data_IF_801450180149
#
_entry.id   IF_801450180149
#
_cell.length_a   1.000
_cell.length_b   1.000
_cell.length_c   1.000
_cell.angle_alpha   90.00
_cell.angle_beta   90.00
_cell.angle_gamma   90.00
#
_symmetry.space_group_name_H-M   'P 1'
#
loop_
_entity.id
_entity.type
_entity.pdbx_description
1 polymer ?
#
# COMPACT_ATOMS: atom_id res chain seq x y z
N UNK A 1 7.77 -10.76 -6.08
CA UNK A 1 6.85 -10.90 -4.55
C UNK A 1 7.87 -10.04 -3.73
N UNK A 2 6.98 -9.07 -2.90
CA UNK A 2 7.62 -8.35 -2.37
C UNK A 2 7.59 -8.38 -0.48
N UNK A 3 8.34 -8.04 0.23
CA UNK A 3 8.32 -8.29 1.51
C UNK A 3 8.65 -6.83 2.36
N UNK A 4 8.05 -6.02 3.22
CA UNK A 4 7.94 -5.23 3.81
C UNK A 4 7.84 -5.30 5.40
N UNK A 5 9.19 -4.72 6.20
CA UNK A 5 9.49 -4.88 7.47
C UNK A 5 8.49 -3.55 8.48
N UNK A 6 8.01 -3.34 9.23
CA UNK A 6 7.77 -2.07 10.03
C UNK A 6 8.44 -2.28 11.49
N UNK A 7 9.53 -2.39 11.37
CA UNK A 7 10.15 -2.68 12.93
C UNK A 7 9.96 -1.31 13.76
N UNK A 8 9.54 -0.86 14.75
CA UNK A 8 9.83 0.33 15.47
C UNK A 8 11.42 0.54 16.04
N UNK A 9 12.02 1.15 16.33
CA UNK A 9 13.41 1.19 16.79
C UNK A 9 13.24 0.66 18.31
N UNK A 10 13.35 -0.50 18.76
CA UNK A 10 13.68 -1.03 19.75
C UNK A 10 14.36 -2.65 20.10
N UNK A 11 14.96 -2.96 20.01
CA UNK A 11 15.72 -3.97 20.57
C UNK A 11 16.45 -5.12 19.04
N UNK A 12 17.45 -5.14 18.43
CA UNK A 12 18.31 -5.53 18.36
C UNK A 12 18.47 -6.86 18.57
N UNK A 13 17.64 -8.16 18.43
CA UNK A 13 17.55 -9.31 18.91
C UNK A 13 18.03 -10.32 17.36
N UNK A 14 19.23 -10.82 17.42
CA UNK A 14 20.21 -11.91 16.12
C UNK A 14 19.03 -12.82 16.06
N UNK A 15 18.79 -12.51 14.37
CA UNK A 15 18.25 -13.77 13.67
C UNK A 15 18.79 -14.85 13.58
N UNK A 16 20.17 -15.03 13.71
CA UNK A 16 20.80 -15.54 13.11
C UNK A 16 21.25 -17.07 14.33
N UNK A 17 20.91 -16.87 15.41
CA UNK A 17 20.80 -18.44 16.51
C UNK A 17 20.39 -19.32 16.21
N UNK A 18 21.00 -20.54 15.75
CA UNK A 18 20.64 -21.49 15.48
C UNK A 18 20.52 -22.24 16.64
N UNK A 19 18.67 -22.55 16.44
CA UNK A 19 18.15 -23.65 17.56
C UNK A 19 17.92 -24.79 17.16
N UNK A 20 18.67 -25.63 17.64
CA UNK A 20 18.06 -26.71 17.35
C UNK A 20 16.83 -27.62 17.53
N UNK A 21 16.29 -27.97 16.70
CA UNK A 21 14.67 -28.71 16.77
C UNK A 21 14.55 -29.44 17.88
N UNK A 22 13.43 -29.15 18.51
CA UNK A 22 12.63 -30.39 18.88
C UNK A 22 12.74 -31.76 18.96
N UNK A 23 12.75 -32.86 19.51
CA UNK A 23 12.76 -34.07 19.07
C UNK A 23 10.87 -34.64 18.93
N UNK A 24 11.13 -35.11 17.56
CA UNK A 24 9.52 -35.64 17.03
C UNK A 24 9.02 -36.81 17.73
N UNK A 25 7.88 -35.94 18.11
CA UNK A 25 6.88 -36.81 19.18
C UNK A 25 6.56 -38.16 17.76
N UNK A 26 6.09 -39.22 18.40
CA UNK A 26 5.65 -40.05 17.12
C UNK A 26 3.67 -40.01 17.56
N UNK A 27 3.35 -40.14 16.01
CA UNK A 27 1.87 -40.17 16.14
C UNK A 27 1.08 -41.59 16.31
N UNK A 28 0.49 -41.54 16.84
CA UNK A 28 -0.47 -42.65 16.89
C UNK A 28 -1.88 -42.33 15.63
N UNK A 29 -1.85 -43.67 15.40
CA UNK A 29 -2.84 -43.98 14.17
C UNK A 29 -3.87 -43.33 13.59
N UNK A 30 -5.01 -43.15 12.76
CA UNK A 30 -5.73 -42.76 11.83
C UNK A 30 -6.52 -41.53 11.33
N UNK A 31 -6.12 -41.27 10.32
CA UNK A 31 -5.21 -40.07 9.74
C UNK A 31 -6.63 -39.28 8.87
N UNK A 32 -8.46 -39.03 9.86
CA UNK A 32 -8.97 -38.62 8.64
C UNK A 32 -10.07 -37.76 10.13
N UNK A 33 -9.78 -37.56 11.10
CA UNK A 33 -11.23 -36.99 12.23
C UNK A 33 -11.13 -35.74 12.99
N UNK A 34 -9.77 -35.74 12.72
CA UNK A 34 -9.08 -34.43 13.86
C UNK A 34 -8.97 -33.13 12.92
N UNK A 35 -9.61 -32.80 12.18
CA UNK A 35 -9.56 -31.24 11.27
C UNK A 35 -10.78 -31.09 10.86
N UNK A 36 -11.83 -30.21 11.26
CA UNK A 36 -12.64 -29.73 10.80
C UNK A 36 -12.27 -28.35 10.72
N UNK A 37 -11.53 -27.67 9.39
CA UNK A 37 -11.51 -25.95 9.78
C UNK A 37 -12.83 -25.56 10.19
N UNK A 38 -13.32 -25.35 11.39
CA UNK A 38 -13.34 -23.67 11.75
C UNK A 38 -13.73 -22.72 11.08
N UNK A 39 -14.58 -22.14 10.36
CA UNK A 39 -14.37 -20.63 9.94
C UNK A 39 -13.23 -19.82 11.00
N UNK A 40 -11.89 -19.50 10.92
CA UNK A 40 -10.88 -18.99 11.65
C UNK A 40 -11.96 -17.91 12.29
N UNK A 41 -12.88 -17.82 13.30
CA UNK A 41 -12.92 -16.35 13.73
C UNK A 41 -11.48 -15.06 13.66
N UNK A 42 -11.64 -14.71 12.88
CA UNK A 42 -10.73 -13.06 13.38
C UNK A 42 -10.79 -12.80 14.81
N UNK A 43 -9.45 -13.38 15.18
CA UNK A 43 -9.02 -13.00 16.49
C UNK A 43 -9.01 -11.38 16.55
N UNK A 44 -9.24 -10.65 18.14
CA UNK A 44 -8.89 -9.94 18.53
C UNK A 44 -7.92 -9.11 18.16
N UNK A 45 -6.77 -9.85 17.63
CA UNK A 45 -5.58 -9.50 17.14
C UNK A 45 -5.22 -9.46 15.49
N UNK A 46 -6.07 -9.12 15.11
CA UNK A 46 -6.03 -9.37 13.37
C UNK A 46 -6.44 -7.96 12.92
N UNK A 47 -5.68 -6.65 13.13
CA UNK A 47 -5.46 -5.79 12.88
C UNK A 47 -4.70 -5.27 11.96
N UNK A 48 -4.69 -5.53 10.60
CA UNK A 48 -3.99 -4.99 9.38
C UNK A 48 -4.19 -3.60 8.91
N UNK A 49 -5.10 -3.11 9.44
CA UNK A 49 -5.32 -1.41 9.40
C UNK A 49 -4.19 -0.91 10.47
N UNK A 50 -4.25 -1.36 11.62
CA UNK A 50 -3.14 -0.63 13.00
C UNK A 50 -1.70 -1.28 12.51
N UNK A 51 -1.76 -2.62 11.94
CA UNK A 51 -0.34 -3.25 12.23
C UNK A 51 0.61 -3.11 10.88
N UNK A 52 -0.17 -2.54 9.33
CA UNK A 52 0.16 -2.30 8.09
C UNK A 52 0.02 -0.60 7.71
N UNK A 53 -1.40 -0.66 7.58
CA UNK A 53 -1.56 0.85 6.71
C UNK A 53 -1.37 2.13 7.84
N UNK A 54 -1.10 1.81 9.09
CA UNK A 54 -1.08 3.05 9.96
C UNK A 54 0.74 3.15 10.64
N UNK A 55 1.32 1.81 10.01
CA UNK A 55 2.63 1.79 10.42
C UNK A 55 3.95 2.90 9.68
N UNK A 56 4.65 3.27 10.10
CA UNK A 56 5.85 4.22 10.00
C UNK A 56 6.39 4.23 8.52
N UNK A 57 6.23 2.57 8.09
CA UNK A 57 7.17 2.23 6.86
C UNK A 57 6.05 2.21 5.71
N UNK A 58 4.71 2.64 5.79
CA UNK A 58 3.66 2.84 5.17
C UNK A 58 3.12 4.29 4.66
N UNK A 59 3.90 5.28 5.95
CA UNK A 59 4.13 6.85 5.46
C UNK A 59 5.22 6.94 4.58
N UNK A 60 6.32 5.99 3.96
CA UNK A 60 7.35 6.67 3.48
C UNK A 60 6.57 6.95 1.60
N UNK A 61 6.75 7.64 0.77
CA UNK A 61 6.66 7.49 -0.64
C UNK A 61 6.75 6.47 -1.52
N UNK A 62 8.06 6.29 -1.29
CA UNK A 62 8.39 4.66 -2.24
C UNK A 62 7.31 3.44 -1.86
N UNK A 63 7.32 3.49 -0.37
CA UNK A 63 6.45 1.61 -0.36
C UNK A 63 5.12 1.73 -0.48
N UNK A 64 4.25 3.02 -0.93
CA UNK A 64 3.26 3.13 -1.51
C UNK A 64 3.10 2.95 -2.77
N UNK A 65 3.96 3.49 -3.75
CA UNK A 65 4.49 2.66 -5.03
C UNK A 65 4.81 1.23 -5.04
N UNK A 66 5.37 0.93 -4.08
CA UNK A 66 5.75 -1.11 -4.25
C UNK A 66 4.60 -1.78 -4.27
N UNK A 67 4.00 -1.13 -3.08
CA UNK A 67 3.09 -1.93 -2.33
C UNK A 67 1.84 -2.26 -3.87
N UNK A 68 1.34 -1.17 -4.10
CA UNK A 68 0.37 -1.09 -5.23
C UNK A 68 1.08 -1.71 -6.20
N UNK A 69 1.95 -1.72 -6.94
CA UNK A 69 2.76 -2.34 -7.97
C UNK A 69 3.07 -3.98 -7.86
N UNK A 70 3.35 -3.99 -6.62
CA UNK A 70 3.57 -5.60 -6.22
C UNK A 70 2.38 -6.62 -6.28
N UNK A 71 2.16 -7.80 -7.06
CA UNK A 71 1.18 -8.57 -7.29
C UNK A 71 0.78 -9.04 -5.97
N UNK A 72 1.56 -9.64 -4.98
CA UNK A 72 1.81 -10.18 -3.92
C UNK A 72 3.16 -9.66 -2.49
N UNK A 73 2.44 -9.55 -1.95
CA UNK A 73 3.42 -8.53 -0.46
C UNK A 73 3.39 -8.99 1.00
N UNK A 74 4.39 -9.58 1.31
CA UNK A 74 4.53 -10.20 2.49
C UNK A 74 4.58 -8.73 4.08
N UNK A 75 3.83 -8.91 4.46
CA UNK A 75 4.44 -7.55 5.62
C UNK A 75 4.53 -8.32 7.19
N UNK A 76 5.62 -8.24 7.22
CA UNK A 76 6.11 -8.17 8.94
C UNK A 76 5.95 -7.29 9.54
N UNK A 77 4.57 -7.30 10.52
CA UNK A 77 4.43 -6.09 11.43
C UNK A 77 5.04 -6.95 12.95
N UNK A 78 4.69 -6.27 13.96
CA UNK A 78 5.60 -5.94 15.23
C UNK A 78 4.56 -7.43 16.34
N UNK A 79 3.33 -7.62 15.11
CA UNK A 79 2.17 -8.34 15.96
C UNK A 79 2.28 -9.92 15.48
N UNK A 80 2.11 -10.02 13.89
CA UNK A 80 2.19 -11.31 13.41
C UNK A 80 2.64 -10.45 11.21
N UNK A 81 3.16 -11.75 10.79
CA UNK A 81 3.24 -11.37 9.43
C UNK A 81 1.66 -11.73 8.84
N UNK A 82 1.52 -10.56 7.64
CA UNK A 82 0.33 -10.45 6.45
C UNK A 82 0.89 -10.65 5.47
N UNK A 83 -0.15 -11.93 4.79
CA UNK A 83 0.21 -11.70 3.14
C UNK A 83 -1.07 -11.17 2.67
N UNK A 84 -0.27 -9.91 1.87
CA UNK A 84 -1.54 -9.06 0.90
C UNK A 84 -1.45 -9.56 -0.65
N UNK A 85 -2.77 -9.94 -1.20
CA UNK A 85 -2.64 -9.90 -2.92
C UNK A 85 -3.75 -9.38 -3.22
N UNK A 86 -4.43 -9.43 -4.76
CA UNK A 86 -5.61 -9.62 -5.14
C UNK A 86 -6.43 -9.74 -5.09
N UNK A 87 -6.53 -11.02 -3.97
CA UNK A 87 -7.93 -11.59 -3.41
C UNK A 87 -8.10 -11.36 -1.71
N UNK A 88 -7.10 -10.28 -1.45
CA UNK A 88 -7.67 -10.39 0.37
C UNK A 88 -6.33 -10.66 0.73
N UNK A 89 -6.47 -10.12 1.84
CA UNK A 89 -5.21 -10.60 3.37
C UNK A 89 -5.25 -11.48 4.13
N UNK A 90 -4.10 -12.61 4.37
CA UNK A 90 -4.12 -13.49 5.17
C UNK A 90 -3.31 -13.08 6.04
N UNK A 91 -4.02 -13.57 7.60
CA UNK A 91 -3.23 -13.73 8.74
C UNK A 91 -2.36 -14.84 8.94
N UNK A 92 -1.67 -14.59 10.05
CA UNK A 92 -1.12 -16.21 10.43
C UNK A 92 -1.34 -17.38 11.03
N UNK A 93 -2.75 -16.83 11.54
CA UNK A 93 -4.05 -17.35 12.07
C UNK A 93 -4.45 -18.24 10.97
N UNK A 94 -4.32 -17.84 9.50
CA UNK A 94 -4.87 -18.61 8.24
C UNK A 94 -6.82 -18.08 8.22
N UNK A 95 -7.11 -17.17 8.90
CA UNK A 95 -7.96 -15.86 8.99
C UNK A 95 -7.50 -14.80 7.86
N UNK A 96 -9.23 -14.76 7.20
CA UNK A 96 -8.96 -13.95 5.94
C UNK A 96 -9.68 -12.62 6.31
N UNK A 97 -8.87 -11.38 6.49
CA UNK A 97 -9.61 -10.36 6.17
C UNK A 97 -10.12 -10.32 4.95
N UNK A 98 -11.82 -9.74 5.18
CA UNK A 98 -12.26 -9.22 4.12
C UNK A 98 -12.29 -7.42 4.07
N UNK A 99 -11.01 -7.35 3.26
CA UNK A 99 -10.31 -5.90 3.39
C UNK A 99 -11.58 -4.81 2.68
N UNK A 100 -11.90 -4.03 3.40
CA UNK A 100 -12.39 -3.06 2.91
C UNK A 100 -11.48 -1.61 2.71
N UNK A 101 -10.52 -1.53 3.32
CA UNK A 101 -9.97 -0.57 3.82
C UNK A 101 -8.64 0.02 2.19
N UNK A 102 -8.36 -1.47 1.75
CA UNK A 102 -7.17 -0.94 0.41
C UNK A 102 -7.36 -0.78 -0.93
N UNK A 103 -8.86 -0.10 -0.63
CA UNK A 103 -9.34 0.57 -1.74
C UNK A 103 -8.66 0.55 -2.80
N UNK A 104 -7.95 -0.42 -3.09
CA UNK A 104 -7.88 -1.27 -4.50
C UNK A 104 -5.88 -1.27 -4.64
N UNK A 105 -5.49 -1.18 -3.79
CA UNK A 105 -3.74 -0.82 -3.93
C UNK A 105 -3.38 -2.28 -3.40
N UNK A 106 -4.11 -3.38 -2.90
CA UNK A 106 -3.83 -4.68 -2.78
C UNK A 106 -4.13 -5.26 -4.50
N UNK A 107 -4.40 -4.61 -5.39
CA UNK A 107 -4.78 -5.32 -6.56
C UNK A 107 -3.36 -6.12 -7.36
N UNK A 108 -3.53 -7.25 -7.46
CA UNK A 108 -2.75 -7.92 -8.10
C UNK A 108 -2.50 -6.90 -9.88
N UNK A 109 -3.27 -6.83 -10.15
CA UNK A 109 -3.21 -6.26 -11.73
C UNK A 109 -3.49 -4.75 -11.08
N UNK A 110 -2.89 -3.87 -10.65
CA UNK A 110 -3.40 -2.54 -10.68
C UNK A 110 -3.22 -1.53 -11.56
N UNK A 111 -4.54 -1.01 -11.32
CA UNK A 111 -5.37 -0.44 -10.84
C UNK A 111 -7.19 -1.02 -11.24
N UNK A 112 -6.34 -2.58 -12.07
CA UNK A 112 -8.39 -2.89 -12.41
C UNK A 112 -9.08 -2.68 -11.45
N UNK A 113 -8.62 -3.56 -10.15
CA UNK A 113 -10.05 -3.45 -8.99
C UNK A 113 -10.33 -2.28 -8.66
N UNK A 114 -9.37 -1.46 -8.41
CA UNK A 114 -9.64 0.13 -8.37
C UNK A 114 -10.53 0.65 -9.18
N UNK A 115 -10.25 0.91 -10.26
CA UNK A 115 -10.83 1.51 -11.31
C UNK A 115 -12.50 0.72 -11.34
N UNK A 116 -12.46 -0.50 -11.23
CA UNK A 116 -13.89 -0.86 -11.06
C UNK A 116 -14.86 -0.59 -9.91
N UNK A 117 -14.29 -0.22 -8.32
CA UNK A 117 -14.44 -0.08 -7.56
C UNK A 117 -15.35 1.70 -7.76
N UNK A 118 -14.85 2.36 -8.20
CA UNK A 118 -14.92 3.86 -9.11
C UNK A 118 -15.48 4.16 -10.01
N UNK A 119 -16.37 3.21 -11.12
CA UNK A 119 -16.70 2.84 -12.22
C UNK A 119 -17.43 4.20 -13.11
N UNK A 120 -18.35 4.59 -11.70
CA UNK A 120 -18.85 6.17 -12.45
C UNK A 120 -18.23 6.87 -12.12
N UNK A 121 -17.15 7.52 -11.18
CA UNK A 121 -15.82 8.85 -10.74
C UNK A 121 -14.83 8.12 -11.16
N UNK A 122 -13.75 7.32 -11.94
CA UNK A 122 -12.71 7.46 -11.96
C UNK A 122 -11.42 8.55 -11.36
N UNK A 123 -11.94 9.30 -11.70
CA UNK A 123 -11.59 10.72 -11.01
C UNK A 123 -11.09 10.94 -9.16
N UNK A 124 -12.52 10.35 -8.73
CA UNK A 124 -12.28 10.09 -6.68
C UNK A 124 -10.95 8.99 -6.96
N UNK A 125 -10.76 8.25 -7.69
CA UNK A 125 -9.54 7.26 -7.57
C UNK A 125 -8.20 7.97 -7.49
N UNK A 126 -7.90 8.78 -9.04
CA UNK A 126 -6.72 9.81 -9.42
C UNK A 126 -6.58 10.68 -7.88
N UNK A 127 -7.62 11.39 -7.59
CA UNK A 127 -7.86 12.32 -6.45
C UNK A 127 -6.87 11.59 -5.25
N UNK A 128 -8.25 10.69 -4.58
CA UNK A 128 -7.82 9.55 -3.61
C UNK A 128 -6.31 9.61 -3.44
N UNK A 129 -5.87 8.99 -4.64
CA UNK A 129 -4.54 8.31 -4.54
C UNK A 129 -3.13 9.20 -4.33
N UNK A 130 -3.90 10.34 -5.04
CA UNK A 130 -2.83 11.91 -5.00
C UNK A 130 -2.62 12.45 -3.84
N UNK A 131 -3.44 12.59 -3.00
CA UNK A 131 -4.35 12.91 -1.49
C UNK A 131 -3.37 12.03 -0.86
N UNK A 132 -3.52 10.38 -1.09
CA UNK A 132 -2.71 9.83 -0.49
C UNK A 132 -1.04 9.95 -0.15
N UNK A 133 -1.01 10.16 -1.22
CA UNK A 133 0.77 10.49 -2.03
C UNK A 133 1.39 11.19 -1.44
N UNK A 134 0.42 12.59 -1.20
CA UNK A 134 1.30 13.45 -0.92
C UNK A 134 1.59 14.07 0.30
N UNK A 135 0.67 12.68 1.27
CA UNK A 135 0.64 12.95 2.86
C UNK A 135 1.96 11.95 3.08
N UNK A 136 2.75 11.36 2.20
CA UNK A 136 3.84 10.27 2.15
C UNK A 136 5.01 11.22 2.60
N UNK A 137 6.25 10.26 3.45
CA UNK A 137 7.20 11.47 3.40
C UNK A 137 8.10 10.73 2.52
N UNK A 138 9.03 12.38 2.28
CA UNK A 138 10.12 11.60 1.37
C UNK A 138 11.47 11.81 1.89
N UNK A 139 12.21 10.61 1.93
CA UNK A 139 13.80 11.41 2.32
C UNK A 139 14.56 12.62 1.58
N UNK A 140 14.15 12.39 0.37
CA UNK A 140 14.59 13.63 -0.83
C UNK A 140 13.30 13.93 -1.40
N UNK A 141 13.03 15.06 -1.07
CA UNK A 141 11.28 16.22 -1.79
C UNK A 141 11.43 16.13 -3.33
N UNK A 142 12.68 16.04 -3.89
CA UNK A 142 12.70 16.38 -5.52
C UNK A 142 12.46 14.78 -5.81
N UNK A 143 12.23 13.98 -5.36
CA UNK A 143 12.05 12.20 -5.54
C UNK A 143 10.16 12.39 -5.86
N UNK A 144 10.02 13.02 -5.30
CA UNK A 144 8.24 12.73 -4.88
C UNK A 144 7.44 12.64 -6.70
N UNK A 145 8.34 13.36 -7.96
CA UNK A 145 7.48 12.96 -9.06
C UNK A 145 7.96 11.66 -9.46
N UNK A 146 9.50 11.25 -9.16
CA UNK A 146 9.48 9.80 -9.58
C UNK A 146 9.41 8.44 -9.08
N UNK A 147 9.19 8.58 -7.68
CA UNK A 147 8.71 7.87 -6.79
C UNK A 147 6.90 7.41 -7.43
N UNK A 148 6.15 8.54 -7.51
CA UNK A 148 5.07 8.29 -7.87
C UNK A 148 4.37 7.83 -9.42
N UNK A 149 5.63 7.74 -10.79
CA UNK A 149 5.50 7.32 -12.19
C UNK A 149 5.17 6.91 -11.87
N UNK A 150 5.32 5.55 -11.24
CA UNK A 150 5.03 3.96 -11.98
C UNK A 150 3.43 3.92 -11.48
N UNK A 151 2.98 4.26 -11.08
CA UNK A 151 1.62 4.21 -10.29
C UNK A 151 0.52 5.64 -11.39
N UNK A 152 0.93 6.66 -11.76
CA UNK A 152 0.86 7.49 -12.95
C UNK A 152 0.71 6.75 -14.31
N UNK A 153 1.96 5.42 -14.39
CA UNK A 153 1.79 4.95 -15.93
C UNK A 153 0.91 3.99 -15.86
N UNK A 154 0.44 3.32 -14.95
CA UNK A 154 -0.29 1.95 -14.61
C UNK A 154 -1.90 2.34 -14.53
N UNK A 155 -2.41 4.01 -14.34
CA UNK A 155 -3.35 4.55 -14.15
C UNK A 155 -3.55 4.84 -15.99
N UNK A 156 -2.30 5.96 -16.29
CA UNK A 156 -2.48 6.06 -17.33
C UNK A 156 -2.90 4.99 -18.78
N UNK A 157 -2.19 3.77 -19.03
CA UNK A 157 -2.30 2.64 -19.44
C UNK A 157 -3.83 2.03 -19.23
N UNK A 158 -4.02 2.04 -18.35
CA UNK A 158 -5.61 1.31 -17.82
C UNK A 158 -6.72 1.63 -18.12
N UNK A 159 -6.13 3.40 -18.03
CA UNK A 159 -7.89 4.88 -18.10
C UNK A 159 -7.41 5.44 -19.47
N UNK A 160 -6.57 4.01 -20.46
CA UNK A 160 -6.70 4.94 -22.26
C UNK A 160 -6.21 6.34 -21.89
N UNK A 161 -5.26 6.91 -21.22
CA UNK A 161 -5.09 8.21 -21.22
C UNK A 161 -3.62 8.57 -21.21
N UNK A 162 -3.11 9.67 -22.15
CA UNK A 162 -1.88 10.07 -21.24
C UNK A 162 -1.73 10.76 -20.18
N UNK A 163 -0.68 10.66 -19.81
CA UNK A 163 -0.21 10.74 -18.36
C UNK A 163 0.82 11.53 -18.32
N UNK A 164 0.97 12.86 -17.27
CA UNK A 164 2.58 13.50 -16.83
C UNK A 164 2.07 14.32 -15.79
N UNK A 165 3.26 14.46 -14.66
CA UNK A 165 3.21 15.34 -13.49
C UNK A 165 1.80 15.39 -12.77
N UNK A 166 1.25 14.46 -12.30
CA UNK A 166 -0.14 14.45 -11.88
C UNK A 166 -1.30 14.60 -12.70
N UNK A 167 -1.22 14.50 -14.07
CA UNK A 167 -2.05 15.20 -14.99
C UNK A 167 -2.31 13.82 -15.65
N UNK A 168 -3.90 13.53 -16.13
CA UNK A 168 -4.23 12.06 -16.75
C UNK A 168 -5.15 13.48 -18.12
N UNK A 169 -4.58 13.04 -18.77
CA UNK A 169 -5.33 14.02 -20.30
C UNK A 169 -6.76 13.53 -20.05
N UNK A 170 -7.37 12.86 -19.98
CA UNK A 170 -9.24 12.31 -19.86
C UNK A 170 -9.30 13.21 -19.32
N UNK A 171 -8.73 13.44 -17.92
CA UNK A 171 -8.82 14.63 -16.36
C UNK A 171 -8.42 15.83 -16.59
N UNK A 172 -7.55 16.09 -17.37
CA UNK A 172 -6.83 17.45 -17.40
C UNK A 172 -7.13 18.62 -16.64
N UNK A 173 -8.40 18.97 -16.56
CA UNK A 173 -9.41 19.91 -15.97
C UNK A 173 -9.67 19.75 -14.53
N UNK A 174 -9.73 18.37 -14.24
CA UNK A 174 -10.10 17.92 -12.82
C UNK A 174 -8.32 17.55 -11.87
N UNK A 175 -7.28 17.26 -12.80
CA UNK A 175 -6.31 16.90 -12.05
C UNK A 175 -5.57 18.27 -11.72
N UNK A 176 -5.98 19.52 -12.63
CA UNK A 176 -5.38 21.03 -12.16
C UNK A 176 -5.69 22.00 -10.30
N UNK A 177 -7.09 21.52 -10.55
CA UNK A 177 -7.87 22.04 -9.56
C UNK A 177 -6.93 21.72 -8.05
N UNK A 178 -6.29 21.13 -7.71
CA UNK A 178 -5.57 20.28 -6.48
C UNK A 178 -5.31 21.93 -5.73
N UNK A 179 -5.61 21.68 -4.33
CA UNK A 179 -5.14 22.87 -3.13
C UNK A 179 -4.23 22.01 -2.18
N UNK A 180 -3.34 23.15 -1.35
CA UNK A 180 -2.47 22.76 -0.40
C UNK A 180 -3.51 22.74 0.64
N UNK A 181 -3.42 21.63 1.48
CA UNK A 181 -4.38 21.11 2.42
C UNK A 181 -4.52 22.25 3.41
N UNK A 182 -5.52 22.66 4.11
CA UNK A 182 -5.45 23.27 5.20
C UNK A 182 -4.85 25.25 4.45
N UNK A 183 -4.79 25.48 3.56
CA UNK A 183 -4.49 26.80 3.21
C UNK A 183 -2.89 27.14 3.51
N UNK A 184 -1.96 26.03 3.85
CA UNK A 184 -0.71 26.28 4.14
C UNK A 184 0.17 26.73 2.75
N UNK A 185 1.08 27.77 2.97
CA UNK A 185 1.80 28.17 2.28
C UNK A 185 2.65 27.16 1.34
N UNK A 186 2.85 27.15 0.15
CA UNK A 186 4.23 25.73 -0.16
C UNK A 186 4.72 26.53 -0.83
N UNK A 187 6.18 25.53 -1.11
CA UNK A 187 7.35 26.05 -1.47
C UNK A 187 7.73 25.56 -2.35
N UNK A 188 8.40 26.09 -3.77
CA UNK A 188 8.63 24.79 -4.84
C UNK A 188 9.62 24.10 -4.46
N UNK A 189 9.81 22.51 -4.56
CA UNK A 189 10.87 21.67 -4.35
C UNK A 189 11.99 21.33 -5.91
N UNK A 190 11.26 21.34 -6.84
CA UNK A 190 11.52 21.02 -8.26
C UNK A 190 11.41 21.78 -9.03
N UNK A 191 12.46 22.54 -10.18
CA UNK A 191 12.41 23.61 -10.72
C UNK A 191 12.39 23.11 -12.27
N UNK A 192 12.76 21.61 -12.29
CA UNK A 192 12.38 20.50 -13.31
C UNK A 192 10.74 20.22 -13.82
N UNK A 193 10.16 20.25 -12.67
CA UNK A 193 8.58 20.17 -12.70
C UNK A 193 7.68 21.92 -12.95
N UNK A 194 6.46 20.80 -14.03
CA UNK A 194 5.68 22.36 -14.62
C UNK A 194 5.16 22.59 -13.13
N UNK A 195 4.95 23.90 -13.40
CA UNK A 195 4.44 24.35 -11.80
C UNK A 195 2.71 24.67 -11.48
N UNK A 196 2.04 23.83 -12.93
CA UNK A 196 0.98 23.79 -12.84
C UNK A 196 0.82 22.51 -11.64
N UNK A 197 2.24 21.67 -11.52
CA UNK A 197 1.61 20.27 -10.74
C UNK A 197 1.93 20.49 -9.60
N UNK A 198 1.09 19.80 -8.56
CA UNK A 198 1.51 19.60 -7.21
C UNK A 198 2.81 19.07 -6.82
N UNK A 199 3.16 18.03 -7.82
CA UNK A 199 4.55 17.43 -7.53
C UNK A 199 5.78 18.14 -7.29
N UNK A 200 5.56 19.52 -7.89
CA UNK A 200 6.54 20.68 -8.11
C UNK A 200 6.63 21.34 -6.14
N UNK A 201 5.64 21.08 -5.78
CA UNK A 201 5.53 22.32 -4.50
C UNK A 201 5.76 21.08 -2.85
N UNK A 202 5.97 21.38 -1.87
CA UNK A 202 5.85 20.52 -0.69
C UNK A 202 4.57 20.86 -0.07
N UNK A 203 4.51 19.46 0.94
CA UNK A 203 2.99 19.55 1.56
C UNK A 203 1.88 18.62 1.29
N UNK A 204 1.13 18.51 1.51
CA UNK A 204 -0.28 17.92 1.69
C UNK A 204 -1.26 18.61 0.41
N UNK A 205 -1.71 17.63 -0.47
CA UNK A 205 -2.62 18.37 -1.11
C UNK A 205 -4.32 17.61 -1.03
N UNK A 206 -5.36 18.29 -1.11
CA UNK A 206 -6.87 17.97 -1.51
C UNK A 206 -7.45 18.49 -3.46
#
# INVERSE_FOLDING_TARGET
>A
MAATSATNPAVDEGILESVAPPARAPIPGSLVDWWKPGTPQSGAFDNFASDVEGSELNQRGWVLQERALSHRTIHFASTQTYWECGHGIRCESFAKLKNQTTQGLSDSHFPRVAVGKFDENQIYLIHWLFEKYSRCGLSNPTDRSVAIQGLEQRLGERLLSGWRYGVLGRFFHRCLIWQPRGGKKVKRIDPNIPSWSWMAYTGEIT
#
